data_IF_397100078619
#
_entry.id   IF_397100078619
#
_cell.length_a   1.000
_cell.length_b   1.000
_cell.length_c   1.000
_cell.angle_alpha   90.00
_cell.angle_beta   90.00
_cell.angle_gamma   90.00
#
_symmetry.space_group_name_H-M   'P 1'
#
loop_
_entity.id
_entity.type
_entity.pdbx_description
1 polymer ?
#
# COMPACT_ATOMS: atom_id res chain seq x y z
N UNK A 1 -4.05 21.92 11.70
CA UNK A 1 -3.66 21.02 11.31
C UNK A 1 -4.79 19.90 11.98
N UNK A 2 -4.85 18.85 10.87
CA UNK A 2 -6.14 17.71 11.01
C UNK A 2 -5.19 16.72 11.46
N UNK A 3 -6.21 16.16 13.12
CA UNK A 3 -5.57 15.62 14.36
C UNK A 3 -5.58 14.53 14.26
N UNK A 4 -6.62 13.80 13.30
CA UNK A 4 -7.38 12.68 12.56
C UNK A 4 -6.02 11.70 12.37
N UNK A 5 -5.95 10.32 12.69
CA UNK A 5 -4.88 9.56 12.65
C UNK A 5 -4.71 9.11 11.22
N UNK A 6 -3.26 8.79 10.79
CA UNK A 6 -2.99 7.77 9.19
C UNK A 6 -3.19 6.14 9.58
N UNK A 7 -4.02 6.48 8.38
CA UNK A 7 -4.84 4.73 8.45
C UNK A 7 -3.89 3.96 7.61
N UNK A 8 -3.18 2.59 8.43
CA UNK A 8 -2.27 1.95 7.30
C UNK A 8 -2.66 0.21 7.48
N UNK A 9 -2.57 -0.22 6.73
CA UNK A 9 -2.68 -1.40 6.11
C UNK A 9 -1.89 -2.63 5.74
N UNK A 10 -2.11 -3.74 6.19
CA UNK A 10 -1.09 -4.64 5.70
C UNK A 10 -1.92 -6.23 5.67
N UNK A 11 -1.42 -7.09 4.51
CA UNK A 11 -2.23 -8.28 4.91
C UNK A 11 -1.32 -9.11 5.93
N UNK A 12 -0.65 -8.81 7.09
CA UNK A 12 -0.37 -9.18 7.67
C UNK A 12 0.70 -8.23 8.59
N UNK A 13 1.99 -8.45 9.04
CA UNK A 13 3.05 -7.88 9.84
C UNK A 13 3.64 -7.37 8.99
N UNK A 14 4.56 -7.38 8.09
CA UNK A 14 5.32 -6.71 7.22
C UNK A 14 5.50 -5.39 6.53
N UNK A 15 3.70 -5.01 6.90
CA UNK A 15 3.80 -3.31 6.66
C UNK A 15 4.58 -2.40 8.00
N UNK A 16 4.29 -3.04 9.50
CA UNK A 16 4.97 -2.81 10.39
C UNK A 16 7.24 -1.99 9.70
N UNK A 17 7.53 -2.41 8.82
CA UNK A 17 8.33 -1.81 8.14
C UNK A 17 8.17 -0.02 8.16
N UNK A 18 7.27 0.15 7.32
CA UNK A 18 6.60 1.34 6.59
C UNK A 18 5.77 2.20 7.95
N UNK A 19 5.20 1.53 8.79
CA UNK A 19 5.13 1.94 10.03
C UNK A 19 6.24 2.54 11.37
N UNK A 20 7.19 1.83 11.18
CA UNK A 20 8.53 2.61 11.73
C UNK A 20 8.90 3.70 10.97
N UNK A 21 9.43 3.69 9.41
CA UNK A 21 9.77 4.74 8.76
C UNK A 21 8.65 5.81 9.15
N UNK A 22 7.46 6.04 9.07
CA UNK A 22 6.39 6.52 9.53
C UNK A 22 6.75 8.05 10.83
N UNK A 23 6.83 6.57 11.71
CA UNK A 23 7.43 7.18 13.27
C UNK A 23 8.88 8.10 13.28
N UNK A 24 9.71 7.65 12.33
CA UNK A 24 11.47 8.31 12.11
C UNK A 24 10.58 9.70 11.34
N UNK A 25 10.01 9.36 10.31
CA UNK A 25 10.03 10.79 9.40
C UNK A 25 8.57 12.14 10.10
N UNK A 26 7.62 11.53 10.44
CA UNK A 26 6.61 12.09 10.94
C UNK A 26 6.23 11.88 12.50
N UNK A 27 6.83 11.91 13.31
CA UNK A 27 6.83 11.44 15.06
C UNK A 27 5.33 11.80 15.25
N UNK A 28 5.42 13.17 15.17
CA UNK A 28 4.22 14.10 15.42
C UNK A 28 2.55 13.85 15.02
N UNK A 29 2.71 12.48 13.70
CA UNK A 29 1.72 11.74 13.20
C UNK A 29 1.10 10.79 14.09
N UNK A 30 -0.37 10.61 14.49
CA UNK A 30 -0.77 9.19 15.04
C UNK A 30 -1.32 8.29 13.89
N UNK A 31 -0.90 7.22 13.96
CA UNK A 31 -0.95 6.36 13.51
C UNK A 31 -2.10 4.57 13.69
N UNK A 32 -2.85 4.58 12.48
CA UNK A 32 -3.70 3.25 13.24
C UNK A 32 -3.11 2.38 12.30
N UNK A 33 -2.42 1.23 12.50
CA UNK A 33 -2.29 0.02 11.62
C UNK A 33 -3.30 -1.53 11.84
N UNK A 34 -3.69 -1.95 10.92
CA UNK A 34 -4.44 -2.91 10.45
C UNK A 34 -3.56 -4.53 9.98
N UNK A 35 -3.41 -4.99 10.80
CA UNK A 35 -2.73 -6.39 10.26
C UNK A 35 -3.39 -7.16 10.03
N UNK A 36 -3.98 -7.57 8.42
CA UNK A 36 -4.90 -8.71 8.05
C UNK A 36 -4.42 -10.40 8.40
N UNK A 37 -4.39 -10.87 9.94
CA UNK A 37 -3.79 -11.83 10.03
C UNK A 37 -4.24 -12.93 9.51
N UNK A 38 -5.72 -13.12 9.67
CA UNK A 38 -6.76 -13.89 9.86
C UNK A 38 -6.56 -14.61 7.97
N UNK A 39 -6.11 -13.77 7.02
CA UNK A 39 -6.15 -13.87 5.86
C UNK A 39 -5.17 -14.10 5.23
N UNK A 40 -3.95 -13.55 5.85
CA UNK A 40 -2.95 -13.76 5.69
C UNK A 40 -2.64 -15.59 4.79
N UNK A 41 -1.32 -15.08 4.11
CA UNK A 41 -1.00 -14.65 2.76
C UNK A 41 -1.60 -14.10 1.87
N UNK A 42 -2.05 -12.91 1.31
CA UNK A 42 -2.02 -12.19 0.20
C UNK A 42 -1.58 -12.91 -1.34
N UNK A 43 -0.49 -12.85 -1.32
CA UNK A 43 1.08 -13.06 -2.47
C UNK A 43 0.07 -14.44 -3.10
N UNK A 44 -0.30 -15.83 -2.95
CA UNK A 44 -0.95 -16.18 -3.88
C UNK A 44 -2.34 -16.49 -3.81
N UNK A 45 -3.43 -15.06 -3.46
CA UNK A 45 -4.62 -15.66 -3.37
C UNK A 45 -5.07 -14.42 -4.91
N UNK A 46 -6.47 -14.56 -4.94
CA UNK A 46 -6.94 -14.23 -6.43
C UNK A 46 -6.97 -12.63 -6.16
N UNK A 47 -6.67 -11.94 -7.37
CA UNK A 47 -6.91 -10.23 -6.96
C UNK A 47 -7.86 -9.94 -6.95
N UNK A 48 -8.90 -10.61 -6.86
CA UNK A 48 -10.73 -10.13 -6.67
C UNK A 48 -10.67 -10.45 -5.05
N UNK A 49 -10.46 -11.62 -4.73
CA UNK A 49 -10.38 -11.18 -3.38
C UNK A 49 -9.81 -10.11 -2.74
N UNK A 50 -8.45 -10.27 -2.96
CA UNK A 50 -7.48 -9.03 -2.36
C UNK A 50 -8.11 -7.40 -2.68
N UNK A 51 -8.38 -7.53 -3.66
CA UNK A 51 -9.64 -6.50 -3.67
C UNK A 51 -10.78 -6.08 -2.79
N UNK A 52 -11.60 -7.15 -2.35
CA UNK A 52 -12.85 -7.14 -1.80
C UNK A 52 -11.66 -7.07 -0.42
N UNK A 53 -10.71 -8.07 0.21
CA UNK A 53 -10.37 -7.75 1.35
C UNK A 53 -10.00 -6.05 2.12
N UNK A 54 -8.98 -5.13 1.17
CA UNK A 54 -8.93 -4.11 0.84
C UNK A 54 -9.51 -3.23 1.33
N UNK A 55 -11.17 -3.19 0.36
CA UNK A 55 -12.15 -2.24 0.60
C UNK A 55 -12.70 -2.57 2.00
N UNK A 56 -13.22 -3.87 2.40
CA UNK A 56 -13.30 -3.98 3.95
C UNK A 56 -12.73 -3.49 4.76
N UNK A 57 -11.68 -3.33 4.90
CA UNK A 57 -9.84 -2.96 5.79
C UNK A 57 -10.01 -1.49 5.44
N UNK A 58 -10.56 -1.27 4.19
CA UNK A 58 -9.88 0.89 4.01
C UNK A 58 -11.44 1.23 4.79
N UNK A 59 -12.40 0.15 4.27
CA UNK A 59 -13.83 1.07 5.45
C UNK A 59 -13.64 1.21 6.64
N UNK A 60 -13.09 0.09 7.10
CA UNK A 60 -12.96 -0.09 8.36
C UNK A 60 -12.35 0.94 9.21
N UNK A 61 -11.00 0.89 8.62
CA UNK A 61 -10.28 1.94 9.04
C UNK A 61 -10.78 3.82 8.96
N UNK A 62 -11.63 4.25 8.17
CA UNK A 62 -12.34 5.22 7.76
C UNK A 62 -13.80 5.21 8.31
N UNK A 63 -14.69 4.09 9.03
CA UNK A 63 -15.71 4.02 9.41
C UNK A 63 -15.61 3.75 11.27
N UNK A 64 -14.37 3.50 11.44
CA UNK A 64 -14.19 3.06 13.40
C UNK A 64 -13.31 4.18 13.87
N UNK A 65 -12.11 4.48 13.12
CA UNK A 65 -11.32 5.56 13.22
C UNK A 65 -11.36 7.25 12.38
N UNK A 66 -12.18 7.41 11.19
CA UNK A 66 -11.80 8.80 11.09
C UNK A 66 -10.70 8.80 10.51
N UNK A 67 -9.81 7.80 10.41
CA UNK A 67 -8.54 8.70 9.76
C UNK A 67 -8.43 9.44 8.73
N UNK A 68 -7.72 10.09 8.65
CA UNK A 68 -7.66 11.29 7.33
C UNK A 68 -6.96 10.87 5.88
N UNK A 69 -6.12 10.02 6.19
CA UNK A 69 -5.91 9.15 4.67
C UNK A 69 -5.65 7.68 5.13
N UNK A 70 -5.01 6.87 3.82
CA UNK A 70 -4.98 5.26 4.04
C UNK A 70 -3.65 4.77 3.74
N UNK A 71 -3.16 4.23 3.95
CA UNK A 71 -1.33 3.75 3.07
C UNK A 71 -1.72 2.18 3.43
N UNK A 72 -1.56 1.88 1.96
CA UNK A 72 -1.45 0.49 1.76
C UNK A 72 -0.31 0.13 1.28
N UNK A 73 0.23 -0.72 2.84
CA UNK A 73 1.50 -0.98 2.96
C UNK A 73 1.54 -2.61 2.21
N UNK A 74 0.65 -3.09 2.37
CA UNK A 74 0.95 -4.38 1.53
C UNK A 74 1.32 -4.18 -0.04
N UNK A 75 2.31 -4.74 -0.29
CA UNK A 75 3.02 -4.94 -2.15
C UNK A 75 1.38 -5.37 -2.48
N UNK A 76 1.14 -6.48 -2.49
CA UNK A 76 0.42 -7.27 -3.04
C UNK A 76 -0.64 -6.84 -3.02
N UNK A 77 -1.77 -5.41 -2.04
CA UNK A 77 -2.65 -5.03 -1.86
C UNK A 77 -2.73 -3.84 -2.96
N UNK A 78 -1.36 -3.05 -2.97
CA UNK A 78 -0.93 -2.20 -3.48
C UNK A 78 -1.40 -2.79 -4.83
N UNK A 79 -0.64 -3.46 -5.75
CA UNK A 79 -0.48 -4.15 -6.54
C UNK A 79 -1.86 -4.63 -7.51
N UNK A 80 -3.09 -4.51 -6.72
CA UNK A 80 -3.98 -4.69 -7.23
C UNK A 80 -5.56 -3.95 -6.77
N UNK A 81 -5.59 -3.73 -5.65
CA UNK A 81 -6.13 -3.00 -5.11
C UNK A 81 -6.56 -1.32 -5.31
N UNK A 82 -5.22 -0.39 -5.59
CA UNK A 82 -4.87 0.66 -5.71
C UNK A 82 -6.02 1.74 -5.95
N UNK A 83 -6.10 1.26 -7.05
CA UNK A 83 -7.06 2.11 -8.17
C UNK A 83 -8.49 1.99 -7.53
N UNK A 84 -9.22 0.78 -7.56
CA UNK A 84 -10.60 0.78 -7.02
C UNK A 84 -11.00 1.30 -5.62
N UNK A 85 -9.45 1.53 -4.88
CA UNK A 85 -9.72 2.38 -3.58
C UNK A 85 -9.76 3.60 -3.57
N UNK A 86 -8.79 4.38 -4.73
CA UNK A 86 -8.86 5.81 -5.20
C UNK A 86 -10.47 6.16 -5.59
N UNK A 87 -11.22 5.47 -6.59
CA UNK A 87 -12.36 5.38 -6.96
C UNK A 87 -13.23 5.39 -5.89
N UNK A 88 -13.52 4.46 -5.30
CA UNK A 88 -13.85 4.42 -4.00
C UNK A 88 -14.44 5.28 -2.84
N UNK A 89 -13.24 5.82 -2.57
CA UNK A 89 -13.35 6.13 -1.08
C UNK A 89 -12.56 7.97 -1.45
N UNK A 90 -13.23 8.45 -0.68
CA UNK A 90 -12.94 10.02 -0.93
C UNK A 90 -11.79 10.87 0.18
N UNK A 91 -11.29 9.32 0.65
CA UNK A 91 -10.10 9.42 1.44
C UNK A 91 -8.50 9.52 1.05
N UNK A 92 -7.71 10.46 0.52
CA UNK A 92 -5.96 9.97 -0.08
C UNK A 92 -5.91 8.61 0.69
N UNK A 93 -6.04 8.06 -0.58
CA UNK A 93 -5.39 6.54 -0.30
C UNK A 93 -4.01 6.61 -1.51
N UNK A 94 -2.68 6.04 -0.46
CA UNK A 94 -1.43 6.14 -1.17
C UNK A 94 -1.14 4.47 -1.08
N UNK A 95 -0.63 4.33 -1.88
CA UNK A 95 0.41 2.63 -2.31
C UNK A 95 1.73 2.58 -2.09
N UNK A 96 2.21 1.54 -2.39
CA UNK A 96 3.85 1.31 -1.79
C UNK A 96 4.72 1.65 -3.28
N UNK A 97 4.24 1.28 -4.29
CA UNK A 97 4.52 0.98 -5.64
C UNK A 97 4.79 2.17 -6.09
N UNK A 98 4.57 3.09 -6.16
CA UNK A 98 4.81 4.45 -7.01
C UNK A 98 6.03 5.28 -6.25
N UNK A 99 5.91 5.27 -5.13
CA UNK A 99 7.01 5.85 -4.16
C UNK A 99 8.23 5.17 -4.39
N UNK A 100 8.04 3.77 -4.47
CA UNK A 100 9.48 2.44 -4.56
C UNK A 100 10.03 2.96 -5.68
N UNK A 101 9.00 2.77 -6.87
CA UNK A 101 9.45 3.25 -8.44
C UNK A 101 10.39 4.62 -8.76
N UNK A 102 9.55 5.45 -8.10
CA UNK A 102 10.39 6.31 -8.54
C UNK A 102 11.33 6.50 -7.72
N UNK A 103 11.89 6.22 -6.66
CA UNK A 103 13.08 6.34 -5.81
C UNK A 103 14.05 5.20 -6.57
N UNK A 104 13.66 4.41 -7.30
CA UNK A 104 14.83 3.50 -7.67
C UNK A 104 15.02 3.82 -9.42
N UNK A 105 14.20 4.72 -9.88
CA UNK A 105 14.41 4.86 -11.31
C UNK A 105 16.00 6.14 -10.77
N UNK A 106 15.41 6.89 -9.93
CA UNK A 106 16.59 8.53 -9.64
C UNK A 106 17.66 7.98 -9.36
N UNK A 107 17.42 6.80 -8.45
CA UNK A 107 18.93 6.03 -7.75
C UNK A 107 19.85 5.32 -8.81
N UNK A 108 18.92 5.31 -10.54
CA UNK A 108 19.88 4.09 -11.15
C UNK A 108 20.16 4.82 -12.11
N UNK A 109 21.84 4.08 -12.27
CA UNK A 109 22.29 4.46 -13.42
C UNK A 109 22.36 3.78 -14.54
N UNK A 110 22.10 2.45 -14.43
CA UNK A 110 22.26 1.94 -15.68
C UNK A 110 21.22 1.99 -16.35
N UNK A 111 20.05 2.28 -16.08
CA UNK A 111 18.33 2.18 -16.46
C UNK A 111 17.82 0.91 -16.35
N UNK A 112 18.61 -0.09 -15.76
CA UNK A 112 17.82 -1.19 -15.41
C UNK A 112 17.46 -1.66 -14.17
N UNK A 113 16.34 -2.27 -13.71
CA UNK A 113 15.81 -2.21 -12.54
C UNK A 113 15.33 -3.41 -12.50
N UNK A 114 15.81 -4.29 -11.34
CA UNK A 114 15.21 -5.72 -10.62
C UNK A 114 13.93 -5.34 -10.05
N UNK A 115 13.02 -6.27 -9.80
CA UNK A 115 12.04 -6.31 -9.33
C UNK A 115 11.48 -7.75 -8.10
N UNK A 116 11.70 -8.21 -6.80
CA UNK A 116 11.03 -8.90 -6.57
C UNK A 116 9.96 -9.37 -5.72
N UNK A 117 9.03 -9.69 -5.72
CA UNK A 117 7.73 -9.79 -5.04
C UNK A 117 7.20 -11.15 -5.37
N UNK A 118 6.00 -10.83 -4.36
CA UNK A 118 4.91 -12.33 -4.60
C UNK A 118 5.10 -12.87 -5.39
N UNK A 119 4.39 -13.80 -6.17
CA UNK A 119 3.56 -13.97 -7.37
C UNK A 119 2.25 -13.23 -7.27
N UNK A 120 1.72 -13.08 -6.71
CA UNK A 120 0.15 -11.81 -6.96
C UNK A 120 0.74 -10.31 -7.62
N UNK A 121 2.11 -9.84 -6.81
CA UNK A 121 2.80 -8.84 -7.19
C UNK A 121 3.41 -8.61 -8.25
N UNK A 122 4.20 -10.03 -8.63
CA UNK A 122 4.98 -10.03 -10.01
C UNK A 122 3.96 -10.28 -11.24
N UNK A 123 2.81 -11.15 -10.55
CA UNK A 123 1.94 -11.44 -12.16
C UNK A 123 0.77 -9.64 -12.21
N UNK A 124 0.76 -9.41 -11.40
CA UNK A 124 -0.08 -7.88 -11.63
C UNK A 124 0.39 -7.04 -12.50
N UNK A 125 1.89 -7.16 -12.95
CA UNK A 125 2.63 -6.22 -13.79
C UNK A 125 2.13 -4.54 -13.29
N UNK A 126 2.00 -4.41 -11.52
CA UNK A 126 2.39 -3.20 -11.56
C UNK A 126 3.55 -2.41 -11.88
N UNK A 127 4.45 -2.91 -11.04
CA UNK A 127 5.94 -2.05 -10.99
C UNK A 127 6.24 -1.80 -12.30
N UNK A 128 5.56 -2.46 -13.66
CA UNK A 128 5.84 -2.29 -14.66
C UNK A 128 5.32 -1.09 -15.58
N UNK A 129 3.83 -1.23 -15.26
CA UNK A 129 3.46 -0.03 -15.74
C UNK A 129 4.02 1.36 -14.59
N UNK A 130 3.60 1.19 -13.68
CA UNK A 130 5.03 2.19 -13.07
C UNK A 130 6.16 2.74 -13.63
N UNK A 131 6.67 1.73 -13.87
CA UNK A 131 7.92 2.02 -14.39
C UNK A 131 7.51 3.26 -15.66
N UNK A 132 6.68 2.66 -16.70
CA UNK A 132 6.68 3.20 -17.94
C UNK A 132 5.77 4.23 -18.00
N UNK A 133 5.51 4.72 -17.03
CA UNK A 133 4.27 6.15 -16.67
C UNK A 133 5.38 6.76 -16.33
N UNK A 134 6.66 6.66 -15.87
CA UNK A 134 7.22 8.12 -15.68
C UNK A 134 8.57 7.97 -17.08
N UNK A 135 8.46 7.38 -17.94
CA UNK A 135 9.30 7.53 -19.33
C UNK A 135 8.16 8.74 -20.07
#
# INVERSE_FOLDING_TARGET
MDPRPIGIFDSGFGGLTIVRALVDLVPNESLVYLGDSARYPYGPRRPSEVVSFSHQITRYLISNYDVKMVIVACNTASSVALDSLKERFDRPILGVIGPGVRSAVVASQSGRLGVIGTVGTVASGAYQREIESLD
#
